data_IF_580302147042
#
_entry.id   IF_580302147042
#
_cell.length_a   1.000
_cell.length_b   1.000
_cell.length_c   1.000
_cell.angle_alpha   90.00
_cell.angle_beta   90.00
_cell.angle_gamma   90.00
#
_symmetry.space_group_name_H-M   'P 1'
#
loop_
_entity.id
_entity.type
_entity.pdbx_description
1 polymer ?
#
# COMPACT_ATOMS: atom_id res chain seq x y z
N UNK A 1 -0.30 -10.36 -11.87
CA UNK A 1 1.05 -10.80 -12.02
C UNK A 1 1.59 -9.98 -10.76
N UNK A 2 3.17 -10.27 -10.93
CA UNK A 2 4.42 -9.27 -10.32
C UNK A 2 5.46 -9.22 -10.64
N UNK A 3 5.87 -7.95 -10.09
CA UNK A 3 7.58 -8.30 -10.12
C UNK A 3 8.42 -7.99 -9.24
N UNK A 4 9.82 -8.32 -8.91
CA UNK A 4 10.54 -8.46 -7.92
C UNK A 4 11.75 -7.82 -8.48
N UNK A 5 12.20 -6.87 -7.53
CA UNK A 5 12.81 -5.71 -7.66
C UNK A 5 14.19 -5.94 -7.19
N UNK A 6 15.60 -5.17 -7.44
CA UNK A 6 16.73 -5.75 -7.19
C UNK A 6 16.79 -5.52 -5.41
N UNK A 7 16.36 -4.64 -4.99
CA UNK A 7 16.10 -4.44 -3.31
C UNK A 7 15.11 -5.20 -2.69
N UNK A 8 14.49 -6.57 -3.49
CA UNK A 8 13.84 -7.33 -2.79
C UNK A 8 12.60 -7.05 -2.64
N UNK A 9 11.55 -5.84 -2.81
CA UNK A 9 10.21 -5.37 -3.44
C UNK A 9 9.33 -6.32 -4.21
N UNK A 10 8.49 -6.78 -3.82
CA UNK A 10 7.50 -7.49 -4.65
C UNK A 10 6.45 -6.64 -4.92
N UNK A 11 5.88 -5.91 -6.49
CA UNK A 11 4.71 -5.55 -6.53
C UNK A 11 4.30 -6.17 -7.52
N UNK A 12 2.79 -6.31 -6.81
CA UNK A 12 1.71 -6.78 -7.54
C UNK A 12 0.53 -5.93 -8.54
N UNK A 13 0.17 -6.47 -9.54
CA UNK A 13 -1.17 -5.96 -10.07
C UNK A 13 -1.89 -6.96 -10.39
N UNK A 14 -3.03 -6.76 -10.83
CA UNK A 14 -4.22 -7.86 -11.24
C UNK A 14 -5.45 -7.24 -12.09
N UNK A 15 -6.57 -7.57 -13.08
CA UNK A 15 -7.17 -7.35 -13.53
C UNK A 15 -8.30 -8.52 -13.20
N UNK A 16 -9.32 -8.00 -13.52
CA UNK A 16 -11.00 -8.97 -13.30
C UNK A 16 -11.30 -9.31 -14.64
N UNK A 17 -11.42 -10.39 -15.06
CA UNK A 17 -12.51 -10.60 -15.67
C UNK A 17 -13.85 -10.23 -15.73
N UNK A 18 -14.54 -10.26 -16.75
CA UNK A 18 -15.58 -10.33 -16.98
C UNK A 18 -16.65 -10.43 -18.38
N UNK A 19 -17.90 -10.90 -18.15
CA UNK A 19 -18.40 -11.66 -19.60
C UNK A 19 -17.90 -10.39 -20.69
N UNK A 20 -17.41 -10.66 -21.47
CA UNK A 20 -17.34 -10.18 -22.79
C UNK A 20 -16.11 -9.28 -22.62
N UNK A 21 -15.48 -9.52 -21.60
CA UNK A 21 -13.87 -8.95 -21.65
C UNK A 21 -13.26 -10.32 -22.11
N UNK A 22 -11.90 -10.38 -23.14
CA UNK A 22 -10.96 -11.36 -23.48
C UNK A 22 -10.05 -11.28 -22.48
N UNK A 23 -9.12 -12.72 -22.57
CA UNK A 23 -7.93 -12.58 -21.71
C UNK A 23 -7.08 -12.08 -21.54
N UNK A 24 -6.86 -11.91 -22.89
CA UNK A 24 -5.99 -10.73 -23.86
C UNK A 24 -5.90 -9.15 -23.08
N UNK A 25 -7.38 -8.82 -23.25
CA UNK A 25 -7.22 -7.12 -22.45
C UNK A 25 -6.99 -7.81 -21.15
N UNK A 26 -7.36 -8.72 -20.20
CA UNK A 26 -7.47 -8.27 -18.91
C UNK A 26 -6.06 -8.81 -18.29
N UNK A 27 -5.37 -9.46 -18.98
CA UNK A 27 -3.49 -9.60 -19.47
C UNK A 27 -3.05 -8.00 -19.37
N UNK A 28 -3.62 -7.44 -20.21
CA UNK A 28 -2.85 -6.09 -20.78
C UNK A 28 -3.47 -5.00 -20.42
N UNK A 29 -4.58 -4.93 -19.34
CA UNK A 29 -4.88 -3.79 -17.69
C UNK A 29 -3.98 -4.31 -16.92
N UNK A 30 -3.46 -5.64 -16.50
CA UNK A 30 -2.81 -5.74 -15.30
C UNK A 30 -1.39 -5.49 -15.33
N UNK A 31 -1.02 -5.68 -16.66
CA UNK A 31 0.74 -5.47 -17.40
C UNK A 31 1.02 -3.86 -17.38
N UNK A 32 -0.34 -3.27 -17.84
CA UNK A 32 -0.63 -1.55 -17.88
C UNK A 32 -0.20 -1.34 -16.21
N UNK A 33 -1.31 -1.29 -15.60
CA UNK A 33 -1.17 -0.86 -14.29
C UNK A 33 0.01 -1.94 -13.34
N UNK A 34 0.80 -2.95 -13.47
CA UNK A 34 1.98 -3.20 -12.96
C UNK A 34 3.17 -1.97 -13.09
N UNK A 35 3.03 -1.79 -14.73
CA UNK A 35 4.24 -0.91 -14.97
C UNK A 35 4.14 0.19 -14.73
N UNK A 36 2.84 0.78 -14.68
CA UNK A 36 2.54 2.24 -13.81
C UNK A 36 3.27 2.09 -12.40
N UNK A 37 2.96 1.70 -11.42
CA UNK A 37 3.41 1.27 -10.17
C UNK A 37 5.35 0.98 -10.49
N UNK A 38 5.54 0.53 -10.89
CA UNK A 38 6.97 0.11 -10.73
C UNK A 38 7.75 1.69 -11.22
N UNK A 39 7.10 2.47 -12.07
CA UNK A 39 7.19 4.03 -12.73
C UNK A 39 7.42 4.84 -11.68
N UNK A 40 6.80 4.25 -10.35
CA UNK A 40 7.12 5.53 -9.13
C UNK A 40 8.21 5.20 -8.50
N UNK A 41 8.76 3.96 -8.89
CA UNK A 41 9.93 3.97 -7.93
C UNK A 41 9.42 3.53 -6.16
N UNK A 42 8.54 3.93 -5.47
CA UNK A 42 7.85 2.99 -4.32
C UNK A 42 7.91 1.61 -4.48
N UNK A 43 8.33 1.37 -2.71
CA UNK A 43 8.14 0.17 -2.59
C UNK A 43 7.32 -1.11 -2.29
N UNK A 44 6.36 -0.35 -1.95
CA UNK A 44 4.65 -0.62 -1.54
C UNK A 44 3.82 -0.19 -2.84
N UNK A 45 2.92 -1.56 -3.44
CA UNK A 45 2.01 -1.14 -4.36
C UNK A 45 0.56 -0.73 -3.34
N UNK A 46 -0.21 -0.10 -4.20
CA UNK A 46 -1.25 0.55 -3.71
C UNK A 46 -2.34 -0.47 -2.47
N UNK A 47 -2.79 -1.54 -3.21
CA UNK A 47 -3.08 -2.29 -2.55
C UNK A 47 -2.85 -3.24 -0.97
N UNK A 48 -1.46 -3.36 -1.21
CA UNK A 48 -0.76 -4.14 -0.18
C UNK A 48 -0.41 -2.62 0.41
N UNK A 49 -0.21 -1.44 0.86
CA UNK A 49 0.01 -0.26 0.81
C UNK A 49 -1.35 -0.09 2.31
N UNK A 50 -2.77 -0.76 1.40
CA UNK A 50 -3.84 -0.91 2.47
C UNK A 50 -3.25 -1.67 3.39
N UNK A 51 -3.18 -3.11 3.10
CA UNK A 51 -2.97 -4.05 4.38
C UNK A 51 -1.90 -3.33 5.19
N UNK A 52 -0.64 -2.91 4.71
CA UNK A 52 0.58 -2.95 5.74
C UNK A 52 0.05 -2.30 6.85
N UNK A 53 -0.90 -1.48 6.61
CA UNK A 53 -1.11 -0.35 7.75
C UNK A 53 -1.46 -0.29 8.90
N UNK A 54 -2.44 -1.31 9.80
CA UNK A 54 -2.75 -2.29 10.32
C UNK A 54 -1.35 -2.91 11.40
N UNK A 55 -0.77 -3.92 10.50
CA UNK A 55 0.70 -4.38 11.13
C UNK A 55 1.76 -3.00 11.28
N UNK A 56 1.78 -1.90 10.99
CA UNK A 56 2.72 -1.63 11.19
C UNK A 56 2.57 -0.25 12.13
N UNK A 57 1.60 -0.10 12.64
CA UNK A 57 0.58 -0.02 13.48
C UNK A 57 0.71 -1.12 14.95
N UNK A 58 1.14 -1.92 14.99
CA UNK A 58 1.66 -3.07 15.57
C UNK A 58 2.81 -2.93 15.94
N UNK A 59 3.08 -2.72 15.09
CA UNK A 59 5.01 -3.19 14.97
C UNK A 59 6.30 -2.09 16.37
N UNK A 60 7.25 -2.76 16.78
CA UNK A 60 7.96 -1.92 17.67
C UNK A 60 8.54 -0.96 17.08
N UNK A 61 8.86 0.18 17.77
CA UNK A 61 9.04 1.61 17.18
C UNK A 61 8.84 1.66 15.90
N UNK A 62 9.43 2.21 14.94
CA UNK A 62 8.86 3.63 13.56
C UNK A 62 8.91 3.19 12.21
N UNK A 63 8.27 2.37 11.18
CA UNK A 63 8.10 2.00 10.41
C UNK A 63 8.10 2.94 9.32
N UNK A 64 8.50 3.31 7.91
CA UNK A 64 8.27 4.17 7.26
C UNK A 64 8.41 3.13 6.00
N UNK A 65 7.18 3.58 4.93
CA UNK A 65 7.34 2.76 3.70
C UNK A 65 6.63 4.32 2.47
N UNK A 66 7.00 3.57 1.31
CA UNK A 66 6.58 4.36 0.48
C UNK A 66 5.40 3.75 -0.51
N UNK A 67 4.49 4.41 -0.98
CA UNK A 67 3.22 3.61 -1.36
C UNK A 67 3.38 4.10 -2.96
N UNK A 68 2.90 3.41 -3.73
CA UNK A 68 2.60 3.82 -5.40
C UNK A 68 1.45 4.87 -5.41
N UNK A 69 0.30 4.73 -4.72
CA UNK A 69 -0.33 5.61 -4.28
C UNK A 69 -1.33 5.47 -3.22
N UNK A 70 -1.78 6.50 -2.30
CA UNK A 70 -2.22 6.66 -1.33
C UNK A 70 -3.56 6.72 -1.82
N UNK A 71 -4.59 5.51 -1.63
CA UNK A 71 -5.60 5.10 -1.46
C UNK A 71 -6.68 5.74 -0.48
N UNK A 72 -7.93 6.12 -0.75
CA UNK A 72 -8.92 6.32 0.74
C UNK A 72 -9.36 5.49 1.29
N UNK A 73 -8.71 3.76 1.40
CA UNK A 73 -8.70 3.19 2.44
C UNK A 73 -7.29 2.94 3.10
N UNK A 74 -6.47 3.22 2.79
CA UNK A 74 -5.10 3.80 3.53
C UNK A 74 -5.35 4.93 4.22
N UNK A 75 -6.25 6.03 4.45
CA UNK A 75 -6.47 6.88 4.65
C UNK A 75 -7.58 6.55 6.06
N UNK A 76 -8.70 5.65 5.62
CA UNK A 76 -9.31 5.60 6.51
C UNK A 76 -8.67 4.44 7.70
N UNK A 77 -8.22 3.50 7.12
CA UNK A 77 -7.22 3.25 7.66
C UNK A 77 -6.25 3.54 9.05
N UNK A 78 -5.85 4.80 8.22
CA UNK A 78 -4.88 5.57 9.30
C UNK A 78 -5.65 6.11 10.06
N UNK A 79 -6.62 6.70 10.13
CA UNK A 79 -7.99 7.01 11.04
C UNK A 79 -7.82 6.43 12.27
N UNK A 80 -8.29 4.86 12.05
CA UNK A 80 -8.94 4.02 12.74
C UNK A 80 -7.38 3.76 13.43
N UNK A 81 -6.40 3.57 12.89
CA UNK A 81 -5.54 3.07 13.83
C UNK A 81 -4.86 4.11 14.79
N UNK A 82 -5.29 5.38 14.47
CA UNK A 82 -4.85 6.58 15.34
C UNK A 82 -6.13 6.89 16.12
N UNK A 83 -7.30 6.35 16.04
CA UNK A 83 -8.24 6.16 17.24
C UNK A 83 -8.71 5.18 18.13
N UNK A 84 -8.17 3.81 17.73
CA UNK A 84 -8.17 2.49 18.46
C UNK A 84 -6.89 2.71 19.01
N UNK A 85 -5.48 2.19 18.16
CA UNK A 85 -4.43 2.22 18.60
C UNK A 85 -3.91 3.28 19.35
N UNK A 86 -4.19 4.37 18.93
CA UNK A 86 -3.15 5.54 19.26
C UNK A 86 -1.87 5.92 18.63
N UNK A 87 -1.82 5.57 17.67
CA UNK A 87 -0.67 5.09 16.52
C UNK A 87 -0.03 6.34 16.23
N UNK A 88 1.06 7.14 16.23
CA UNK A 88 1.51 8.56 16.03
C UNK A 88 1.85 8.14 14.16
N UNK A 89 1.04 8.89 13.21
CA UNK A 89 1.24 8.57 11.91
C UNK A 89 1.37 10.02 11.60
N UNK A 90 2.70 9.96 10.48
CA UNK A 90 2.56 11.31 9.36
C UNK A 90 2.60 10.73 8.13
N UNK A 91 2.08 11.47 7.10
CA UNK A 91 2.12 11.26 5.97
C UNK A 91 2.36 12.46 4.75
N UNK A 92 3.03 12.24 3.90
CA UNK A 92 3.72 12.78 2.79
C UNK A 92 3.15 12.74 1.37
N UNK A 93 2.11 13.64 0.96
CA UNK A 93 1.43 13.04 -0.67
C UNK A 93 -0.18 13.40 -0.93
N UNK A 94 -0.35 12.94 -1.67
CA UNK A 94 -2.06 13.49 -2.24
C UNK A 94 -2.49 12.23 -2.22
N UNK A 95 -3.94 11.85 -1.67
CA UNK A 95 -5.20 10.73 -1.68
C UNK A 95 -4.69 10.60 -3.88
N UNK A 96 -4.85 9.57 -4.20
CA UNK A 96 -4.50 9.38 -5.73
C UNK A 96 -3.32 9.46 -6.49
N UNK A 97 -2.35 9.89 -5.29
CA UNK A 97 -0.73 10.10 -5.82
C UNK A 97 0.23 9.51 -4.87
N UNK A 98 1.42 9.12 -5.90
CA UNK A 98 2.56 8.39 -4.06
C UNK A 98 2.39 9.61 -3.21
N UNK A 99 3.22 8.17 -2.27
CA UNK A 99 2.93 8.81 -0.69
C UNK A 99 4.14 8.19 -0.11
N UNK A 100 4.36 8.63 1.17
CA UNK A 100 5.39 7.83 2.14
C UNK A 100 4.58 8.34 3.61
N UNK A 101 4.13 6.88 3.90
CA UNK A 101 3.48 6.99 5.42
C UNK A 101 4.63 6.43 6.82
N UNK A 102 4.99 7.67 7.34
CA UNK A 102 5.70 6.94 9.26
C UNK A 102 4.89 6.69 9.79
N UNK A 103 5.11 5.05 10.50
CA UNK A 103 4.08 5.16 11.34
C UNK A 103 4.76 4.84 12.54
N UNK A 104 4.37 5.09 14.27
CA UNK A 104 5.46 4.85 15.05
C UNK A 104 4.52 3.90 15.77
N UNK A 105 4.56 2.45 16.04
CA UNK A 105 3.49 1.60 16.24
C UNK A 105 3.50 1.14 17.98
N UNK A 106 2.73 0.56 18.86
CA UNK A 106 2.33 0.86 20.06
C UNK A 106 3.11 -0.58 20.21
N UNK A 107 3.73 -1.47 19.57
CA UNK A 107 4.56 -2.89 20.09
C UNK A 107 3.88 -4.16 20.41
N UNK A 108 2.32 -3.92 20.75
CA UNK A 108 1.18 -5.18 20.77
C UNK A 108 1.26 -4.97 22.72
N UNK A 109 2.08 -4.50 23.41
CA UNK A 109 1.97 -4.67 24.72
C UNK A 109 1.77 -2.88 25.25
N UNK A 110 1.93 -2.04 24.23
CA UNK A 110 1.21 -0.86 24.44
C UNK A 110 -0.35 -0.30 23.64
N UNK A 111 -1.26 -1.20 23.10
CA UNK A 111 -2.17 -1.38 22.57
C UNK A 111 -3.30 -0.94 23.49
N UNK A 112 -4.29 0.01 23.15
CA UNK A 112 -5.32 0.10 23.95
C UNK A 112 -6.88 -1.04 24.20
#
# INVERSE_FOLDING_TARGET
MWAKTESGAILGSSSLGKKGKSAERVGEEAAESLVEQLKTGCAVDHWLTDQLVPYLALADGESVITSTKLTSHVMTNIKLIEEIIGADVKIKGSIGSEGEISIRGCALNNCI
#
